data_IF_632105350883
#
_entry.id   IF_632105350883
#
_cell.length_a   1.000
_cell.length_b   1.000
_cell.length_c   1.000
_cell.angle_alpha   90.00
_cell.angle_beta   90.00
_cell.angle_gamma   90.00
#
_symmetry.space_group_name_H-M   'P 1'
#
loop_
_entity.id
_entity.type
_entity.pdbx_description
1 polymer ?
#
# COMPACT_ATOMS: atom_id res chain seq x y z
N UNK A 1 3.29 7.52 -7.01
CA UNK A 1 2.27 7.27 -6.44
C UNK A 1 1.51 9.05 -5.72
N UNK A 2 2.36 9.79 -5.83
CA UNK A 2 1.42 11.33 -5.35
C UNK A 2 0.59 11.18 -6.83
N UNK A 3 1.02 11.06 -8.03
CA UNK A 3 -0.05 11.14 -9.31
C UNK A 3 -1.16 10.62 -8.99
N UNK A 4 -1.26 8.86 -9.16
CA UNK A 4 -2.29 8.49 -8.72
C UNK A 4 -2.73 8.78 -7.74
N UNK A 5 -2.21 9.03 -6.26
CA UNK A 5 -3.39 9.51 -5.22
C UNK A 5 -4.56 10.42 -5.59
N UNK A 6 -3.76 11.56 -6.52
CA UNK A 6 -4.25 12.85 -6.58
C UNK A 6 -5.51 12.33 -8.11
N UNK A 7 -5.12 11.46 -8.80
CA UNK A 7 -6.20 11.00 -10.03
C UNK A 7 -6.89 10.12 -9.17
N UNK A 8 -7.15 9.32 -8.22
CA UNK A 8 -8.22 8.80 -7.65
C UNK A 8 -9.32 9.85 -6.56
N UNK A 9 -8.57 10.78 -5.90
CA UNK A 9 -9.40 11.85 -5.55
C UNK A 9 -9.89 12.70 -6.63
N UNK A 10 -9.58 12.76 -7.61
CA UNK A 10 -10.50 13.30 -8.73
C UNK A 10 -11.26 12.39 -9.25
N UNK A 11 -11.11 11.09 -8.98
CA UNK A 11 -12.42 9.76 -9.54
C UNK A 11 -11.64 9.62 -10.85
N UNK A 12 -10.86 9.37 -10.77
CA UNK A 12 -10.21 8.94 -12.33
C UNK A 12 -9.30 7.36 -11.55
N UNK A 13 -9.94 6.24 -12.04
CA UNK A 13 -9.43 4.53 -11.92
C UNK A 13 -9.05 3.96 -13.04
N UNK A 14 -8.33 4.68 -13.48
CA UNK A 14 -7.76 4.18 -15.02
C UNK A 14 -6.08 3.00 -14.83
N UNK A 15 -6.81 1.74 -14.73
CA UNK A 15 -5.64 1.14 -14.39
C UNK A 15 -4.50 1.05 -15.60
N UNK A 16 -3.61 0.28 -15.45
CA UNK A 16 -1.86 0.77 -16.44
C UNK A 16 -1.53 -0.71 -15.96
N UNK A 17 -0.42 -0.96 -16.91
CA UNK A 17 0.53 -2.18 -17.39
C UNK A 17 1.10 -2.52 -16.44
N UNK A 18 1.75 -1.36 -15.18
CA UNK A 18 2.33 -1.57 -14.27
C UNK A 18 1.98 -0.50 -13.00
N UNK A 19 2.29 -0.39 -11.68
CA UNK A 19 2.67 0.15 -10.54
C UNK A 19 1.30 -0.10 -9.85
N UNK A 20 1.20 1.06 -8.89
CA UNK A 20 0.04 0.60 -7.82
C UNK A 20 -1.28 0.39 -8.84
N UNK A 21 -1.85 0.82 -9.65
CA UNK A 21 -3.07 0.56 -10.07
C UNK A 21 -2.20 -0.16 -11.76
N UNK A 22 -1.87 -1.79 -10.86
CA UNK A 22 -1.28 -2.89 -12.21
C UNK A 22 -2.85 -3.42 -12.67
N UNK A 23 -3.18 -3.86 -13.84
CA UNK A 23 -4.83 -4.85 -13.55
C UNK A 23 -4.47 -5.91 -13.13
N UNK A 24 -3.23 -6.35 -12.78
CA UNK A 24 -3.10 -7.56 -12.03
C UNK A 24 -3.47 -7.25 -11.06
N UNK A 25 -3.67 -5.94 -10.11
CA UNK A 25 -3.85 -6.45 -9.07
C UNK A 25 -5.27 -6.74 -8.60
N UNK A 26 -5.48 -7.67 -7.90
CA UNK A 26 -6.91 -8.44 -7.61
C UNK A 26 -7.65 -7.39 -6.57
N UNK A 27 -6.76 -6.76 -5.56
CA UNK A 27 -7.08 -5.91 -3.88
C UNK A 27 -6.50 -4.77 -4.24
N UNK A 28 -6.91 -4.42 -3.33
CA UNK A 28 -6.01 -2.71 -2.53
C UNK A 28 -6.14 -3.37 -0.72
N UNK A 29 -4.99 -2.90 -0.31
CA UNK A 29 -4.67 -2.92 1.23
C UNK A 29 -4.65 -1.24 1.68
N UNK A 30 -5.28 -0.82 2.20
CA UNK A 30 -4.54 0.15 3.57
C UNK A 30 -3.40 -0.76 4.69
N UNK A 31 -2.34 0.38 4.94
CA UNK A 31 -1.34 -0.79 6.19
C UNK A 31 -2.77 -1.23 7.36
N UNK A 32 -3.70 -0.67 7.92
CA UNK A 32 -4.67 -1.23 8.69
C UNK A 32 -5.41 -2.07 8.33
N UNK A 33 -6.02 -2.87 7.24
CA UNK A 33 -6.58 -3.67 6.05
C UNK A 33 -5.44 -4.84 6.11
N UNK A 34 -4.26 -4.70 5.97
CA UNK A 34 -3.16 -5.37 5.38
C UNK A 34 -2.78 -6.04 6.77
N UNK A 35 -2.50 -5.75 7.65
CA UNK A 35 -2.37 -5.96 8.58
C UNK A 35 -3.24 -6.68 9.65
N UNK A 36 -4.63 -6.23 9.61
CA UNK A 36 -5.36 -7.34 10.18
C UNK A 36 -5.41 -8.25 9.85
N UNK A 37 -5.44 -8.92 8.15
CA UNK A 37 -4.75 -9.65 7.45
C UNK A 37 -4.56 -11.17 7.94
N UNK A 38 -3.05 -10.27 7.98
CA UNK A 38 -2.06 -11.08 8.60
C UNK A 38 -2.44 -11.55 9.69
N UNK A 39 -3.10 -10.60 10.96
CA UNK A 39 -2.49 -11.44 11.88
C UNK A 39 -4.01 -12.54 12.53
N UNK A 40 -5.13 -11.72 11.59
CA UNK A 40 -6.02 -13.13 11.12
C UNK A 40 -5.80 -14.13 10.76
N UNK A 41 -4.42 -14.34 9.92
CA UNK A 41 -3.83 -15.41 9.22
C UNK A 41 -3.21 -16.40 10.28
N UNK A 42 -3.03 -15.77 11.24
CA UNK A 42 -1.72 -16.25 12.18
C UNK A 42 -0.75 -15.44 12.29
N UNK A 43 -0.21 -14.89 11.35
CA UNK A 43 0.82 -14.19 11.57
C UNK A 43 1.37 -13.17 12.51
N UNK A 44 2.48 -13.11 12.35
CA UNK A 44 3.15 -12.17 13.90
C UNK A 44 4.11 -10.67 12.86
N UNK A 45 3.45 -9.44 12.89
CA UNK A 45 4.03 -8.76 12.17
C UNK A 45 5.41 -8.22 13.25
N UNK A 46 6.85 -8.52 12.74
CA UNK A 46 7.97 -8.14 13.30
C UNK A 46 8.20 -6.83 13.03
N UNK A 47 7.85 -6.20 11.50
CA UNK A 47 8.91 -5.23 11.32
C UNK A 47 7.77 -4.38 10.03
N UNK A 48 7.70 -3.56 10.51
CA UNK A 48 7.26 -2.44 8.92
C UNK A 48 8.40 -1.32 8.26
N UNK A 49 8.45 -1.78 7.16
CA UNK A 49 9.43 -0.36 6.86
C UNK A 49 8.64 0.10 5.79
N UNK A 50 9.14 1.61 5.25
CA UNK A 50 9.01 2.20 4.81
C UNK A 50 9.98 2.96 3.68
N UNK A 51 9.41 3.14 2.11
CA UNK A 51 10.60 3.19 1.44
C UNK A 51 9.79 4.91 0.74
N UNK A 52 10.73 5.15 0.98
CA UNK A 52 11.07 7.10 0.54
C UNK A 52 9.92 7.94 1.58
N UNK A 53 10.08 8.00 2.64
CA UNK A 53 9.54 9.30 3.81
C UNK A 53 10.69 9.60 4.77
N UNK A 54 10.64 10.75 4.92
CA UNK A 54 11.65 11.10 6.00
C UNK A 54 10.40 12.17 6.97
N UNK A 55 9.71 12.23 6.06
CA UNK A 55 8.10 13.12 7.08
C UNK A 55 6.65 12.90 6.55
N UNK A 56 6.24 12.89 7.57
CA UNK A 56 4.71 11.51 7.20
C UNK A 56 4.43 10.87 6.57
N UNK A 57 5.16 9.46 6.84
CA UNK A 57 5.70 8.17 6.59
C UNK A 57 4.43 7.46 5.55
N UNK A 58 3.23 7.65 6.61
CA UNK A 58 1.78 7.01 5.99
C UNK A 58 1.50 8.02 4.96
N UNK A 59 1.69 8.83 4.64
CA UNK A 59 0.66 10.47 3.04
C UNK A 59 1.90 10.35 2.21
N UNK A 60 3.15 9.92 2.56
CA UNK A 60 4.41 10.38 1.89
C UNK A 60 4.92 8.91 1.55
N UNK A 61 4.83 7.89 1.90
CA UNK A 61 5.38 6.40 1.43
C UNK A 61 4.72 5.97 0.24
N UNK A 62 5.48 5.51 -0.55
CA UNK A 62 5.60 4.68 -1.45
C UNK A 62 5.27 3.49 -1.66
N UNK A 63 5.56 2.68 -0.54
CA UNK A 63 5.54 1.47 -0.46
C UNK A 63 5.61 1.10 0.99
N UNK A 64 5.13 0.35 1.50
CA UNK A 64 5.51 -0.34 2.66
C UNK A 64 5.74 -1.50 2.77
N UNK A 65 6.51 -1.94 3.20
CA UNK A 65 7.21 -3.77 3.50
C UNK A 65 7.02 -4.18 4.54
N UNK A 66 6.08 -5.29 4.51
CA UNK A 66 5.95 -5.97 6.19
C UNK A 66 6.30 -7.33 6.42
N UNK A 67 7.25 -7.15 7.42
CA UNK A 67 8.73 -8.74 7.23
C UNK A 67 7.24 -9.65 8.34
N UNK A 68 7.23 -10.55 8.19
CA UNK A 68 6.11 -11.37 9.60
C UNK A 68 6.74 -12.73 9.11
N UNK A 69 6.48 -13.14 10.00
CA UNK A 69 7.02 -14.89 10.68
C UNK A 69 5.47 -15.47 11.32
#
# INVERSE_FOLDING_TARGET
>A
NYTVRLNLLMGSFSYQEQGILDESHLRFFTLFTIRNLLEDSGYRIEQIKYTRANFFPTLFATQFILVCR
#
